data_IF_154485881521
#
_entry.id   IF_154485881521
#
_cell.length_a   1.000
_cell.length_b   1.000
_cell.length_c   1.000
_cell.angle_alpha   90.00
_cell.angle_beta   90.00
_cell.angle_gamma   90.00
#
_symmetry.space_group_name_H-M   'P 1'
#
loop_
_entity.id
_entity.type
_entity.pdbx_description
1 polymer ?
#
# COMPACT_ATOMS: atom_id res chain seq x y z
N UNK A 1 25.98 -49.05 -14.28
CA UNK A 1 25.17 -48.54 -13.45
C UNK A 1 25.20 -46.84 -13.44
N UNK A 2 24.96 -46.16 -14.24
CA UNK A 2 24.95 -45.05 -14.53
C UNK A 2 24.08 -44.36 -15.22
N UNK A 3 22.84 -44.61 -15.47
CA UNK A 3 21.60 -44.31 -16.56
C UNK A 3 20.19 -43.69 -16.08
N UNK A 4 19.65 -44.15 -14.72
CA UNK A 4 18.69 -44.18 -14.10
C UNK A 4 18.33 -42.82 -13.22
N UNK A 5 19.34 -42.00 -13.23
CA UNK A 5 19.33 -40.83 -11.86
C UNK A 5 19.00 -39.32 -12.52
N UNK A 6 18.87 -39.27 -13.86
CA UNK A 6 17.90 -38.11 -14.99
C UNK A 6 17.05 -37.44 -15.26
N UNK A 7 16.05 -38.94 -14.83
CA UNK A 7 14.57 -38.55 -14.96
C UNK A 7 14.47 -38.24 -13.75
N UNK A 8 14.03 -38.45 -12.23
CA UNK A 8 13.68 -38.18 -10.98
C UNK A 8 13.73 -36.90 -10.66
N UNK A 9 14.94 -36.32 -11.04
CA UNK A 9 14.61 -34.21 -10.71
C UNK A 9 14.23 -33.88 -12.21
N UNK A 10 13.50 -34.34 -12.94
CA UNK A 10 12.62 -33.05 -13.75
C UNK A 10 11.33 -33.28 -13.04
N UNK A 11 10.53 -34.16 -12.66
CA UNK A 11 9.30 -33.89 -12.07
C UNK A 11 9.18 -33.46 -10.49
N UNK A 12 10.35 -32.77 -9.88
CA UNK A 12 10.03 -31.52 -9.09
C UNK A 12 10.33 -30.29 -9.39
N UNK A 13 9.94 -29.94 -10.21
CA UNK A 13 10.30 -28.38 -10.77
C UNK A 13 8.65 -28.11 -11.87
N UNK A 14 7.72 -28.66 -11.49
CA UNK A 14 6.75 -28.80 -11.60
C UNK A 14 5.63 -28.41 -10.48
N UNK A 15 6.22 -27.86 -9.57
CA UNK A 15 5.52 -26.59 -8.51
C UNK A 15 4.99 -25.54 -8.83
N UNK A 16 4.38 -25.68 -9.36
CA UNK A 16 2.97 -24.35 -9.91
C UNK A 16 3.45 -22.75 -10.67
N UNK A 17 4.03 -23.08 -11.66
CA UNK A 17 3.34 -22.03 -12.58
C UNK A 17 1.63 -22.31 -12.60
N UNK A 18 1.14 -22.16 -11.60
CA UNK A 18 0.14 -21.25 -12.04
C UNK A 18 -0.03 -20.15 -12.82
N UNK A 19 0.13 -20.67 -14.27
CA UNK A 19 0.12 -19.77 -15.30
C UNK A 19 -1.42 -18.30 -14.62
N UNK A 20 -1.19 -16.99 -14.58
CA UNK A 20 -1.69 -16.16 -14.36
C UNK A 20 -2.25 -16.10 -15.58
N UNK A 21 -3.89 -15.97 -15.16
CA UNK A 21 -4.95 -16.07 -16.37
C UNK A 21 -4.67 -14.54 -16.72
N UNK A 22 -4.48 -14.74 -18.39
CA UNK A 22 -4.66 -13.25 -18.84
C UNK A 22 -6.36 -12.36 -18.70
N UNK A 23 -6.14 -11.79 -17.48
CA UNK A 23 -7.10 -10.80 -16.91
C UNK A 23 -7.25 -10.69 -15.47
N UNK A 24 -6.48 -11.48 -14.97
CA UNK A 24 -6.61 -11.14 -13.36
C UNK A 24 -6.14 -9.49 -13.46
N UNK A 25 -6.63 -9.07 -12.55
CA UNK A 25 -6.73 -7.03 -12.44
C UNK A 25 -5.94 -7.46 -10.86
N UNK A 26 -5.07 -6.53 -10.48
CA UNK A 26 -4.38 -5.68 -9.35
C UNK A 26 -4.29 -4.20 -9.29
N UNK A 27 -4.93 -3.82 -8.05
CA UNK A 27 -4.91 -2.59 -7.80
C UNK A 27 -3.26 -2.35 -7.34
N UNK A 28 -2.19 -1.08 -7.98
CA UNK A 28 -1.39 -0.38 -7.60
C UNK A 28 -1.80 0.80 -7.41
N UNK A 29 -0.86 1.48 -6.20
CA UNK A 29 -0.89 2.55 -5.24
C UNK A 29 0.54 3.43 -5.76
N UNK A 30 0.37 4.79 -6.03
CA UNK A 30 1.67 5.18 -6.44
C UNK A 30 1.44 6.41 -4.94
N UNK A 31 2.43 6.20 -4.35
CA UNK A 31 3.06 7.11 -3.28
C UNK A 31 4.44 8.04 -3.53
N UNK A 32 4.38 8.85 -3.66
CA UNK A 32 5.96 10.11 -4.10
C UNK A 32 6.20 9.45 -5.09
N UNK A 33 5.92 8.89 -5.90
CA UNK A 33 6.21 8.31 -7.44
C UNK A 33 7.37 7.26 -7.04
N UNK A 34 6.38 6.05 -6.30
CA UNK A 34 6.91 4.86 -5.99
C UNK A 34 5.83 4.01 -6.16
N UNK A 35 5.52 3.13 -6.71
CA UNK A 35 4.55 2.29 -7.22
C UNK A 35 4.74 0.78 -6.54
N UNK A 36 3.64 1.06 -5.61
CA UNK A 36 3.15 -0.48 -5.09
C UNK A 36 2.16 -1.59 -5.33
N UNK A 37 2.48 -2.81 -5.18
CA UNK A 37 1.27 -3.93 -5.24
C UNK A 37 0.69 -4.26 -4.22
N UNK A 38 -0.64 -4.96 -4.54
CA UNK A 38 -1.52 -5.42 -3.19
C UNK A 38 -0.23 -6.41 -2.60
N UNK A 39 0.75 -7.21 -2.90
CA UNK A 39 1.40 -8.11 -2.30
C UNK A 39 2.24 -7.49 -1.43
N UNK A 40 2.80 -6.45 -1.90
CA UNK A 40 3.53 -5.09 -1.17
C UNK A 40 2.71 -4.63 0.44
N UNK A 41 1.47 -4.18 0.07
CA UNK A 41 1.30 -3.63 1.29
C UNK A 41 0.32 -4.58 1.93
N UNK A 42 0.10 -6.43 1.34
CA UNK A 42 -0.44 -6.88 2.44
C UNK A 42 -0.47 -7.38 3.80
N UNK A 43 0.67 -7.16 4.15
CA UNK A 43 1.62 -7.96 5.74
C UNK A 43 1.53 -6.64 6.61
N UNK A 44 1.04 -5.24 5.85
CA UNK A 44 0.66 -3.89 6.58
C UNK A 44 -0.76 -3.98 6.86
N UNK A 45 -1.42 -4.28 5.94
CA UNK A 45 -3.45 -4.49 5.98
C UNK A 45 -3.37 -5.76 6.72
N UNK A 46 -2.70 -6.72 6.97
CA UNK A 46 -2.88 -7.92 8.10
C UNK A 46 -2.79 -7.94 9.48
N UNK A 47 -1.43 -7.00 9.21
CA UNK A 47 -0.80 -6.29 10.55
C UNK A 47 -2.14 -4.91 11.37
N UNK A 48 -2.65 -4.14 10.40
CA UNK A 48 -3.39 -3.39 10.72
C UNK A 48 -4.92 -3.60 11.19
N UNK A 49 -5.63 -4.92 10.34
CA UNK A 49 -6.64 -5.47 10.57
C UNK A 49 -6.39 -6.39 12.09
N UNK A 50 -5.48 -6.85 12.26
CA UNK A 50 -5.04 -7.37 13.68
C UNK A 50 -5.29 -6.61 14.84
N UNK A 51 -4.35 -5.08 14.86
CA UNK A 51 -4.47 -4.42 15.36
C UNK A 51 -5.73 -3.40 15.75
N UNK A 52 -6.82 -3.30 14.34
CA UNK A 52 -8.35 -2.95 14.52
C UNK A 52 -8.90 -4.60 15.59
N UNK A 53 -9.12 -5.59 15.48
CA UNK A 53 -9.34 -7.09 16.31
C UNK A 53 -9.06 -6.94 18.06
N UNK A 54 -7.83 -6.44 18.00
CA UNK A 54 -7.48 -6.35 19.46
C UNK A 54 -7.94 -5.42 20.23
N UNK A 55 -7.90 -4.46 19.21
CA UNK A 55 -8.99 -2.56 19.68
C UNK A 55 -10.16 -2.66 19.54
N UNK A 56 -10.87 -3.49 19.22
CA UNK A 56 -12.58 -4.13 19.21
C UNK A 56 -12.88 -4.74 20.30
N UNK A 57 -11.74 -5.72 21.04
CA UNK A 57 -11.73 -6.09 22.25
C UNK A 57 -11.44 -5.75 23.25
N UNK A 58 -11.01 -4.16 22.72
CA UNK A 58 -10.70 -3.42 24.36
C UNK A 58 -11.13 -2.38 23.83
N UNK A 59 -11.90 -1.72 23.90
CA UNK A 59 -12.46 -0.55 22.97
C UNK A 59 -11.97 0.97 24.20
N UNK A 60 -11.51 0.66 25.15
CA UNK A 60 -10.75 1.59 25.59
C UNK A 60 -9.15 2.37 24.92
N UNK A 61 -8.89 1.73 24.15
CA UNK A 61 -7.99 1.40 23.16
C UNK A 61 -8.80 2.25 21.78
N UNK A 62 -9.87 1.81 21.46
CA UNK A 62 -9.99 2.14 20.05
C UNK A 62 -9.99 3.90 19.84
N UNK A 63 -9.95 4.64 20.87
CA UNK A 63 -9.23 5.92 20.75
C UNK A 63 -8.04 6.25 20.17
N UNK A 64 -7.49 5.16 19.87
CA UNK A 64 -5.98 5.51 19.62
C UNK A 64 -5.98 5.16 18.60
N UNK A 65 -6.65 5.00 17.07
CA UNK A 65 -6.56 4.97 15.67
C UNK A 65 -6.51 6.32 15.23
N UNK A 66 -5.62 7.00 14.80
CA UNK A 66 -5.93 8.27 14.25
C UNK A 66 -6.92 8.18 12.88
N UNK A 67 -7.94 9.14 12.92
CA UNK A 67 -9.03 9.11 11.52
C UNK A 67 -8.26 9.80 10.74
N UNK A 68 -8.04 8.69 9.35
CA UNK A 68 -7.98 9.33 7.91
C UNK A 68 -9.03 10.22 7.38
N UNK A 69 -8.81 11.34 7.09
CA UNK A 69 -9.56 12.68 6.37
C UNK A 69 -8.58 13.03 5.70
N UNK A 70 -9.05 12.65 4.37
CA UNK A 70 -8.27 13.02 2.80
C UNK A 70 -8.68 14.53 2.66
N UNK A 71 -7.96 15.18 2.62
CA UNK A 71 -8.14 16.90 2.45
C UNK A 71 -9.96 17.60 2.62
N UNK A 72 -9.89 17.80 3.70
CA UNK A 72 -11.35 18.19 4.25
C UNK A 72 -12.38 18.28 3.33
N UNK A 73 -12.41 17.48 3.39
CA UNK A 73 -13.78 16.19 2.68
C UNK A 73 -15.32 17.19 3.35
N UNK A 74 -16.04 18.04 3.26
CA UNK A 74 -17.37 19.00 3.64
C UNK A 74 -18.42 17.98 3.28
N UNK A 75 -18.52 17.57 3.62
CA UNK A 75 -20.05 17.01 3.90
C UNK A 75 -20.20 15.96 2.59
N UNK A 76 -20.53 14.73 3.23
CA UNK A 76 -20.69 13.30 3.21
C UNK A 76 -20.49 12.66 4.27
N UNK A 77 -21.28 11.11 4.65
CA UNK A 77 -21.29 10.04 5.46
C UNK A 77 -20.22 9.74 5.63
N UNK A 78 -18.94 10.61 6.38
CA UNK A 78 -17.87 10.16 6.31
C UNK A 78 -17.33 8.42 6.95
N UNK A 79 -17.28 7.58 6.14
CA UNK A 79 -16.85 6.19 5.86
C UNK A 79 -15.72 6.36 7.03
N UNK A 80 -15.80 5.79 8.10
CA UNK A 80 -14.27 5.74 9.24
C UNK A 80 -13.41 5.20 8.71
N UNK A 81 -12.52 5.70 8.41
CA UNK A 81 -11.22 5.24 7.87
C UNK A 81 -10.18 5.38 8.80
N UNK A 82 -9.52 4.86 9.17
CA UNK A 82 -8.16 4.93 10.02
C UNK A 82 -6.65 5.13 9.24
N UNK A 83 -5.80 5.71 9.66
CA UNK A 83 -4.47 5.54 8.93
C UNK A 83 -3.74 4.69 10.04
N UNK A 84 -2.21 3.62 9.48
CA UNK A 84 -2.00 2.99 9.94
C UNK A 84 -0.45 2.97 9.39
N UNK A 85 0.82 3.30 10.06
CA UNK A 85 1.94 3.66 9.69
C UNK A 85 2.13 2.00 8.93
N UNK A 86 2.75 2.13 7.42
CA UNK A 86 3.60 1.36 6.94
C UNK A 86 4.73 1.61 6.77
N UNK A 87 5.48 1.74 8.11
CA UNK A 87 7.03 1.93 7.72
C UNK A 87 7.91 0.99 7.40
N UNK A 88 7.99 0.23 7.16
CA UNK A 88 8.88 -1.38 6.47
C UNK A 88 8.91 -1.07 4.81
N UNK A 89 7.61 -0.38 4.31
CA UNK A 89 7.73 -0.56 3.21
C UNK A 89 9.04 0.61 2.32
N UNK A 90 10.14 -0.91 1.35
CA UNK A 90 11.21 -0.38 1.26
C UNK A 90 11.33 1.12 0.16
N UNK A 91 12.84 1.01 0.24
CA UNK A 91 13.09 2.65 0.02
C UNK A 91 12.07 4.24 0.30
N UNK A 92 11.43 3.94 0.94
CA UNK A 92 10.19 5.52 1.59
C UNK A 92 11.26 6.45 2.30
N UNK A 93 11.65 7.14 1.23
CA UNK A 93 12.05 8.62 1.75
C UNK A 93 11.16 9.26 2.41
N UNK A 94 10.05 9.18 2.80
CA UNK A 94 8.92 9.63 3.50
C UNK A 94 8.10 8.60 4.10
N UNK A 95 7.66 8.72 5.23
CA UNK A 95 6.63 7.67 6.17
C UNK A 95 5.49 7.51 5.31
N UNK A 96 5.06 6.48 5.41
CA UNK A 96 3.78 5.78 4.46
C UNK A 96 2.71 5.05 5.08
N UNK A 97 1.09 5.40 4.93
CA UNK A 97 0.59 5.24 5.61
C UNK A 97 -0.67 4.24 4.75
N UNK A 98 -1.02 3.53 5.31
CA UNK A 98 -2.56 2.23 4.69
C UNK A 98 -3.41 2.95 5.73
N UNK A 99 -4.76 2.95 4.43
CA UNK A 99 -5.76 3.51 4.71
C UNK A 99 -7.19 2.39 4.54
N UNK A 100 -7.26 2.21 6.23
CA UNK A 100 -8.35 1.43 6.02
C UNK A 100 -9.12 1.65 6.75
N UNK A 101 -10.76 0.85 6.57
CA UNK A 101 -12.39 0.84 6.74
C UNK A 101 -12.30 0.22 8.28
N UNK A 102 -13.37 0.46 8.41
CA UNK A 102 -14.01 -0.63 10.31
C UNK A 102 -13.76 -2.17 10.40
N UNK A 103 -13.74 -2.36 8.77
CA UNK A 103 -13.76 -3.83 8.54
C UNK A 103 -12.30 -4.35 8.38
N UNK A 104 -11.20 -3.18 8.31
CA UNK A 104 -10.02 -3.87 8.70
C UNK A 104 -9.60 -4.05 7.05
N UNK A 105 -10.36 -3.72 5.98
CA UNK A 105 -10.64 -3.85 4.31
C UNK A 105 -9.37 -2.58 4.16
N UNK A 106 -8.02 -2.74 3.49
CA UNK A 106 -7.21 -1.65 2.23
C UNK A 106 -8.33 -0.72 1.51
N UNK A 107 -8.65 0.82 1.65
CA UNK A 107 -9.54 1.66 1.16
C UNK A 107 -8.59 2.45 0.12
N UNK A 108 -7.16 2.55 0.55
CA UNK A 108 -6.21 3.81 -0.34
C UNK A 108 -4.98 3.47 0.58
N UNK A 109 -4.28 4.16 0.04
CA UNK A 109 -2.50 4.47 0.96
C UNK A 109 -2.45 6.25 0.41
N UNK A 110 -1.43 6.45 1.59
CA UNK A 110 -1.64 8.30 2.06
C UNK A 110 0.25 7.95 2.01
N UNK A 111 0.66 9.42 1.95
CA UNK A 111 2.18 9.55 2.15
C UNK A 111 2.33 10.87 3.02
N UNK A 112 3.51 11.60 3.66
CA UNK A 112 4.23 12.41 4.32
C UNK A 112 4.02 12.30 5.97
N UNK A 113 4.09 13.98 6.38
CA UNK A 113 3.68 13.92 7.54
C UNK A 113 2.31 13.77 8.19
N UNK A 114 1.94 13.18 9.04
CA UNK A 114 0.47 12.44 9.43
C UNK A 114 -0.25 11.81 8.09
N UNK A 115 0.45 11.68 6.80
CA UNK A 115 -0.57 10.97 5.93
C UNK A 115 -1.26 11.92 5.21
N UNK A 116 -0.83 13.05 5.05
CA UNK A 116 -1.59 14.16 4.55
C UNK A 116 -1.42 14.09 2.86
N UNK A 117 -1.08 13.24 2.20
CA UNK A 117 -0.88 13.37 0.80
C UNK A 117 -1.13 11.76 0.67
N UNK A 118 -2.67 11.85 -0.58
CA UNK A 118 -3.10 10.83 -0.88
C UNK A 118 -2.44 10.01 -1.76
N UNK A 119 -2.19 9.01 -1.46
CA UNK A 119 -1.68 8.37 -3.00
C UNK A 119 -2.52 7.73 -4.36
N UNK A 120 -2.11 7.81 -5.69
CA UNK A 120 -2.68 7.72 -6.46
C UNK A 120 -2.81 5.88 -6.36
N UNK A 121 -4.20 5.78 -7.52
CA UNK A 121 -4.32 4.09 -7.56
C UNK A 121 -4.98 4.17 -8.68
N UNK A 122 -4.50 2.98 -9.16
CA UNK A 122 -5.07 2.16 -10.64
C UNK A 122 -5.51 1.10 -10.48
N UNK A 123 -6.16 0.29 -11.38
CA UNK A 123 -6.53 -1.24 -11.83
C UNK A 123 -6.05 -1.38 -12.71
N UNK A 124 -5.06 -2.46 -12.94
CA UNK A 124 -4.22 -2.93 -13.92
C UNK A 124 -3.95 -4.61 -14.65
N UNK A 125 -4.03 -5.03 -15.65
CA UNK A 125 -3.86 -5.99 -15.76
C UNK A 125 -2.74 -6.69 -15.01
N UNK A 126 -2.77 -8.04 -14.24
CA UNK A 126 -1.06 -8.22 -13.30
C UNK A 126 -0.22 -8.40 -14.97
N UNK A 127 -0.34 -8.80 -16.07
CA UNK A 127 0.58 -8.83 -16.79
C UNK A 127 1.30 -7.40 -17.54
N UNK A 128 0.62 -6.54 -17.38
CA UNK A 128 0.87 -4.94 -17.59
C UNK A 128 1.23 -3.79 -16.14
N UNK A 129 1.74 -4.83 -14.56
CA UNK A 129 1.84 -4.64 -13.72
C UNK A 129 2.80 -4.03 -13.52
N UNK A 130 4.06 -4.30 -14.38
CA UNK A 130 5.68 -3.30 -14.55
C UNK A 130 5.54 -2.25 -15.28
N UNK A 131 4.42 -1.81 -16.07
CA UNK A 131 4.61 -0.41 -16.90
C UNK A 131 4.57 0.52 -16.05
N UNK A 132 5.66 1.19 -16.64
CA UNK A 132 6.08 2.49 -15.85
C UNK A 132 4.50 3.62 -15.54
N UNK A 133 4.56 4.05 -14.53
CA UNK A 133 3.50 4.83 -13.75
C UNK A 133 4.13 6.14 -13.45
N UNK A 134 3.88 7.50 -14.66
CA UNK A 134 4.33 8.78 -13.95
C UNK A 134 3.25 9.10 -13.73
N UNK A 135 3.14 9.74 -12.52
CA UNK A 135 1.84 10.09 -12.02
C UNK A 135 2.25 11.87 -11.72
N UNK A 136 1.89 12.76 -12.68
CA UNK A 136 1.90 13.86 -12.83
C UNK A 136 1.48 15.17 -10.93
N UNK A 137 0.01 14.20 -10.59
CA UNK A 137 -0.05 14.18 -9.29
C UNK A 137 0.66 14.17 -8.37
N UNK A 138 1.45 12.97 -8.27
CA UNK A 138 2.52 12.81 -7.09
C UNK A 138 3.51 13.55 -7.50
N UNK A 139 3.80 14.17 -8.80
CA UNK A 139 5.15 14.53 -8.88
C UNK A 139 4.80 15.99 -8.42
N UNK A 140 3.53 16.87 -8.80
CA UNK A 140 3.34 18.16 -7.52
C UNK A 140 3.44 17.64 -6.35
N UNK A 141 2.34 17.33 -5.69
CA UNK A 141 2.62 16.88 -4.46
C UNK A 141 4.43 16.94 -4.16
N UNK A 142 5.02 15.87 -4.23
CA UNK A 142 6.30 16.11 -3.82
C UNK A 142 7.03 17.18 -4.16
N UNK A 143 6.91 17.85 -5.50
CA UNK A 143 7.57 19.07 -5.14
C UNK A 143 7.23 20.04 -4.53
N UNK A 144 5.76 20.28 -4.06
CA UNK A 144 5.27 20.98 -2.95
C UNK A 144 5.65 20.71 -1.45
N UNK A 145 5.90 19.36 -1.16
CA UNK A 145 6.37 18.88 0.00
C UNK A 145 8.11 19.35 0.23
N UNK A 146 8.61 18.98 -0.42
CA UNK A 146 10.70 19.28 -0.88
C UNK A 146 10.45 20.44 -0.84
N UNK A 147 9.58 21.52 -1.24
CA UNK A 147 9.84 23.10 -1.21
C UNK A 147 9.28 23.02 0.19
N UNK A 148 8.35 22.63 0.80
CA UNK A 148 8.35 22.95 2.59
C UNK A 148 9.32 22.44 3.00
N UNK A 149 9.82 21.61 2.88
CA UNK A 149 11.00 20.92 3.97
C UNK A 149 11.86 21.99 3.91
N UNK A 150 12.45 22.43 2.69
CA UNK A 150 13.60 23.28 2.05
C UNK A 150 13.21 24.79 3.20
N UNK A 151 12.19 25.22 3.09
CA UNK A 151 11.74 26.63 3.45
C UNK A 151 11.94 26.53 5.33
N UNK A 152 11.38 25.45 5.61
CA UNK A 152 11.19 25.84 7.40
C UNK A 152 12.98 24.82 7.85
N UNK A 153 14.07 24.55 6.66
CA UNK A 153 15.04 24.77 7.47
C UNK A 153 16.16 25.58 7.06
N UNK A 154 15.65 26.53 6.72
CA UNK A 154 16.74 28.08 6.58
C UNK A 154 15.63 29.21 7.32
N UNK A 155 14.76 28.86 8.18
CA UNK A 155 14.39 29.26 9.10
C UNK A 155 14.89 29.33 10.76
#
# INVERSE_FOLDING_TARGET
MRLEYIISTLLFAVGSLAGYASGDLITQFNCANQVYEPADVENFVESAAARLKLMSLRPSRQRNLEPYKPNHSRGGRELQRSKLPASNLKNSKVPKFVIINEHGHLTDMAWGSNALNQCDKRRVELLKSDFPWESEHQIKLWRSYTGTIQSNLKR
#
